data_IF_546608770286
#
_entry.id   IF_546608770286
#
_cell.length_a   1.000
_cell.length_b   1.000
_cell.length_c   1.000
_cell.angle_alpha   90.00
_cell.angle_beta   90.00
_cell.angle_gamma   90.00
#
_symmetry.space_group_name_H-M   'P 1'
#
loop_
_entity.id
_entity.type
_entity.pdbx_description
1 polymer ?
#
# COMPACT_ATOMS: atom_id res chain seq x y z
N UNK A 1 -16.65 12.90 -5.62
CA UNK A 1 -16.59 11.74 -4.60
C UNK A 1 -15.49 11.09 -4.37
N UNK A 2 -14.63 11.55 -3.29
CA UNK A 2 -13.40 11.12 -2.64
C UNK A 2 -13.28 9.64 -1.83
N UNK A 3 -12.60 8.75 -2.44
CA UNK A 3 -12.07 7.50 -2.32
C UNK A 3 -10.84 7.60 -1.81
N UNK A 4 -10.51 7.19 -0.20
CA UNK A 4 -9.62 6.53 0.55
C UNK A 4 -9.57 5.14 0.35
N UNK A 5 -8.54 4.37 0.31
CA UNK A 5 -8.46 2.85 0.41
C UNK A 5 -7.45 2.88 1.72
N UNK A 6 -8.19 2.42 2.12
CA UNK A 6 -6.97 1.60 3.45
C UNK A 6 -6.43 -0.11 3.82
N UNK A 7 -5.18 -0.11 3.54
CA UNK A 7 -4.96 -1.60 3.56
C UNK A 7 -3.43 -2.20 4.20
N UNK A 8 -3.35 -3.30 4.93
CA UNK A 8 -2.34 -3.98 5.13
C UNK A 8 -1.28 -4.17 4.05
N UNK A 9 0.18 -3.95 3.85
CA UNK A 9 0.94 -4.60 2.67
C UNK A 9 2.15 -5.24 3.34
N UNK A 10 2.09 -6.46 2.70
CA UNK A 10 3.62 -7.20 3.60
C UNK A 10 4.21 -8.44 2.53
N UNK A 11 5.36 -7.66 2.06
CA UNK A 11 5.30 -8.80 0.96
C UNK A 11 5.08 -9.11 -0.93
N UNK A 12 4.35 -8.07 -0.88
CA UNK A 12 3.83 -8.05 -1.78
C UNK A 12 4.16 -7.62 -3.69
N UNK A 13 5.09 -8.01 -3.59
CA UNK A 13 6.01 -7.28 -5.06
C UNK A 13 5.52 -7.74 -6.04
N UNK A 14 4.44 -9.03 -6.17
CA UNK A 14 4.15 -9.32 -7.02
C UNK A 14 2.55 -8.83 -7.19
N UNK A 15 1.90 -8.94 -6.06
CA UNK A 15 0.75 -8.48 -6.43
C UNK A 15 0.08 -7.25 -6.52
N UNK A 16 1.31 -6.28 -5.85
CA UNK A 16 1.07 -4.48 -6.05
C UNK A 16 0.49 -4.12 -7.49
N UNK A 17 1.68 -4.45 -8.74
CA UNK A 17 1.23 -4.21 -10.05
C UNK A 17 -0.70 -4.51 -10.60
N UNK A 18 -1.09 -5.48 -10.09
CA UNK A 18 -2.41 -5.97 -9.66
C UNK A 18 -3.20 -5.30 -9.26
N UNK A 19 -3.00 -5.07 -8.09
CA UNK A 19 -3.47 -4.02 -7.30
C UNK A 19 -3.96 -2.77 -7.56
N UNK A 20 -3.05 -2.33 -7.84
CA UNK A 20 -3.33 -0.94 -8.23
C UNK A 20 -3.93 -0.60 -9.83
N UNK A 21 -3.43 -1.26 -10.88
CA UNK A 21 -4.18 -1.57 -11.93
C UNK A 21 -5.57 -1.99 -11.79
N UNK A 22 -6.00 -2.24 -10.51
CA UNK A 22 -7.45 -2.32 -10.42
C UNK A 22 -8.59 -1.08 -9.61
N UNK A 23 -7.67 -0.63 -8.93
CA UNK A 23 -7.96 0.38 -7.56
C UNK A 23 -8.05 2.06 -8.40
N UNK A 24 -6.81 2.21 -9.22
CA UNK A 24 -6.61 3.12 -9.67
C UNK A 24 -7.40 4.20 -10.73
N UNK A 25 -7.94 3.22 -11.01
CA UNK A 25 -8.85 3.93 -11.77
C UNK A 25 -10.21 4.52 -11.20
N UNK A 26 -10.37 4.80 -9.28
CA UNK A 26 -11.53 4.93 -8.81
C UNK A 26 -10.73 5.81 -7.09
N UNK A 27 -9.83 5.06 -7.14
CA UNK A 27 -8.84 5.83 -6.28
C UNK A 27 -8.05 6.71 -5.46
N UNK A 28 -8.55 7.85 -5.17
CA UNK A 28 -7.50 8.88 -4.78
C UNK A 28 -6.60 9.12 -4.42
N UNK A 29 -6.27 8.16 -3.00
CA UNK A 29 -5.56 8.15 -2.14
C UNK A 29 -5.40 6.55 -1.82
N UNK A 30 -3.95 6.18 -1.06
CA UNK A 30 -3.99 4.93 -0.44
C UNK A 30 -3.56 5.29 0.78
N UNK A 31 -3.61 4.62 1.92
CA UNK A 31 -3.12 4.31 3.28
C UNK A 31 -2.87 2.93 3.03
N UNK A 32 -1.72 2.53 3.16
CA UNK A 32 -1.12 1.52 3.13
C UNK A 32 -0.06 1.27 4.33
N UNK A 33 -0.59 0.04 5.44
CA UNK A 33 0.30 -0.19 6.51
C UNK A 33 1.28 -1.46 6.33
N UNK A 34 2.71 -1.00 6.15
CA UNK A 34 3.51 -1.74 6.68
C UNK A 34 4.37 -2.04 7.62
N UNK A 35 5.15 -3.11 7.80
CA UNK A 35 6.14 -3.61 9.13
C UNK A 35 7.43 -3.63 8.71
N UNK A 36 7.91 -3.42 7.25
CA UNK A 36 9.27 -3.75 6.89
C UNK A 36 9.42 -4.89 6.08
N UNK A 37 8.33 -4.92 5.18
CA UNK A 37 8.86 -5.49 3.99
C UNK A 37 10.00 -6.03 3.53
N UNK A 38 10.81 -7.11 3.25
CA UNK A 38 12.02 -7.60 3.22
C UNK A 38 12.07 -7.85 1.39
N UNK A 39 11.23 -7.24 0.54
CA UNK A 39 11.08 -7.46 -0.78
C UNK A 39 11.00 -6.11 -1.50
N UNK A 40 11.17 -6.03 -2.92
CA UNK A 40 10.80 -4.54 -3.26
C UNK A 40 9.56 -3.65 -2.88
N UNK A 41 8.74 -4.28 -1.72
CA UNK A 41 7.11 -3.42 -1.93
C UNK A 41 7.14 -2.14 -1.70
N UNK A 42 8.34 -1.55 -0.01
CA UNK A 42 8.26 -0.54 0.01
C UNK A 42 8.99 0.25 -1.38
N UNK A 43 9.57 0.09 -1.81
CA UNK A 43 10.10 0.52 -3.41
C UNK A 43 8.95 0.84 -4.15
N UNK A 44 8.04 -0.36 -4.39
CA UNK A 44 7.16 -0.01 -5.57
C UNK A 44 5.99 1.00 -4.82
N UNK A 45 5.90 1.29 -3.25
CA UNK A 45 4.90 1.62 -2.52
C UNK A 45 5.45 3.04 -2.93
N UNK A 46 6.73 3.42 -2.55
CA UNK A 46 7.11 4.52 -2.57
C UNK A 46 7.02 5.58 -4.41
N UNK A 47 7.12 4.87 -4.97
CA UNK A 47 7.07 5.22 -6.68
C UNK A 47 5.38 5.43 -7.15
N UNK A 48 4.72 5.15 -6.36
CA UNK A 48 3.13 5.12 -6.38
C UNK A 48 2.32 6.45 -6.54
N UNK A 49 2.59 7.68 -6.72
CA UNK A 49 2.19 9.05 -6.78
C UNK A 49 0.95 9.14 -5.54
N UNK A 50 0.16 7.89 -5.62
CA UNK A 50 -1.68 8.41 -4.45
C UNK A 50 -0.75 7.58 -3.23
N UNK A 51 0.16 6.74 -3.03
CA UNK A 51 0.29 5.92 -1.67
C UNK A 51 0.71 6.85 -0.29
N UNK A 52 0.67 6.67 0.21
CA UNK A 52 1.05 6.36 1.94
C UNK A 52 1.40 5.78 2.42
N UNK A 53 2.60 5.90 2.88
CA UNK A 53 2.81 4.23 3.96
C UNK A 53 3.08 4.89 5.29
N UNK A 54 2.07 3.46 6.32
CA UNK A 54 2.43 4.33 7.87
C UNK A 54 2.82 2.62 8.31
N UNK A 55 3.79 2.86 9.13
CA UNK A 55 3.90 1.81 9.82
C UNK A 55 2.50 0.88 10.66
N UNK A 56 2.36 -0.25 10.27
CA UNK A 56 1.53 -1.09 11.10
C UNK A 56 2.26 -1.47 12.54
N UNK A 57 0.96 -0.95 13.13
CA UNK A 57 1.43 -1.31 15.19
C UNK A 57 0.56 -2.17 15.69
N UNK A 58 1.22 -3.19 15.79
CA UNK A 58 0.93 -4.53 16.54
C UNK A 58 0.22 -4.19 18.02
N UNK A 59 -1.02 -4.59 18.37
CA UNK A 59 -1.81 -4.42 19.82
C UNK A 59 -1.12 -4.94 21.05
N UNK A 60 -0.16 -5.93 20.14
CA UNK A 60 0.08 -7.18 21.54
C UNK A 60 1.74 -7.02 22.13
N UNK A 61 2.22 -5.89 21.64
CA UNK A 61 3.55 -5.54 22.13
C UNK A 61 3.71 -4.43 23.36
#
# INVERSE_FOLDING_TARGET
MRIWLYAQCWNDEFMLPFFFRHYDRFVDHYVLFDDGSTDSTLSLLADHPKVEVRQFIWSDT
#
